data_IF_622333755493
#
_entry.id   IF_622333755493
#
_cell.length_a   1.000
_cell.length_b   1.000
_cell.length_c   1.000
_cell.angle_alpha   90.00
_cell.angle_beta   90.00
_cell.angle_gamma   90.00
#
_symmetry.space_group_name_H-M   'P 1'
#
loop_
_entity.id
_entity.type
_entity.pdbx_description
1 polymer ?
#
# COMPACT_ATOMS: atom_id res chain seq x y z
N UNK A 1 3.73 -21.02 -5.20
CA UNK A 1 4.05 -19.46 -4.12
C UNK A 1 5.42 -19.63 -3.42
N UNK A 2 5.96 -17.94 -3.70
CA UNK A 2 7.16 -18.06 -3.08
C UNK A 2 6.72 -17.55 -1.58
N UNK A 3 7.73 -17.20 -0.91
CA UNK A 3 7.47 -16.67 0.81
C UNK A 3 6.63 -15.37 0.72
N UNK A 4 7.27 -14.36 0.18
CA UNK A 4 6.72 -12.95 -0.26
C UNK A 4 5.05 -12.90 -1.19
N UNK A 5 4.81 -13.82 -1.69
CA UNK A 5 3.49 -14.08 -2.33
C UNK A 5 2.61 -14.86 -1.22
N UNK A 6 2.83 -15.38 -0.73
CA UNK A 6 2.27 -16.39 0.38
C UNK A 6 2.44 -15.30 1.63
N UNK A 7 2.84 -14.70 1.89
CA UNK A 7 2.55 -13.15 2.96
C UNK A 7 1.95 -12.23 2.45
N UNK A 8 2.08 -12.26 1.26
CA UNK A 8 0.82 -11.20 0.47
C UNK A 8 -0.38 -11.67 0.23
N UNK A 9 -0.59 -12.60 0.28
CA UNK A 9 -1.79 -13.14 0.23
C UNK A 9 -2.51 -13.30 1.71
N UNK A 10 -1.68 -13.56 2.59
CA UNK A 10 -2.36 -13.97 3.75
C UNK A 10 -2.39 -12.18 4.25
N UNK A 11 -1.75 -11.45 4.44
CA UNK A 11 -2.34 -10.21 4.73
C UNK A 11 -3.29 -9.75 4.16
N UNK A 12 -3.41 -9.93 2.95
CA UNK A 12 -5.12 -9.35 2.51
C UNK A 12 -6.28 -10.05 2.87
N UNK A 13 -6.18 -11.83 3.40
CA UNK A 13 -7.25 -12.33 3.86
C UNK A 13 -7.18 -11.88 5.31
N UNK A 14 -5.92 -12.01 5.86
CA UNK A 14 -6.51 -12.11 7.41
C UNK A 14 -6.06 -10.74 8.54
N UNK A 15 -5.72 -9.54 7.74
CA UNK A 15 -5.50 -8.15 8.08
C UNK A 15 -6.55 -7.24 7.58
N UNK A 16 -6.75 -7.22 6.00
CA UNK A 16 -7.03 -6.30 5.37
C UNK A 16 -8.64 -6.38 5.38
N UNK A 17 -9.13 -7.96 4.93
CA UNK A 17 -10.41 -8.10 4.87
C UNK A 17 -11.13 -7.97 6.05
N UNK A 18 -10.62 -8.48 7.07
CA UNK A 18 -11.44 -8.04 8.09
C UNK A 18 -11.88 -7.03 9.03
N UNK A 19 -10.94 -5.74 8.11
CA UNK A 19 -10.70 -4.85 8.73
C UNK A 19 -11.86 -3.95 7.79
N UNK A 20 -13.10 -4.74 7.22
CA UNK A 20 -14.17 -3.95 6.36
C UNK A 20 -13.38 -3.32 5.35
N UNK A 21 -12.56 -4.16 4.62
CA UNK A 21 -12.34 -3.74 3.30
C UNK A 21 -12.22 -4.37 2.42
N UNK A 22 -14.08 -4.27 1.69
CA UNK A 22 -14.40 -5.40 1.35
C UNK A 22 -14.42 -4.89 -0.88
N UNK A 23 -14.13 -3.67 -1.04
CA UNK A 23 -13.93 -3.70 -2.46
C UNK A 23 -12.95 -4.31 -3.53
N UNK A 24 -13.35 -5.20 -4.46
CA UNK A 24 -12.53 -6.05 -4.92
C UNK A 24 -11.34 -5.49 -5.52
N UNK A 25 -11.92 -4.71 -6.35
CA UNK A 25 -10.70 -3.78 -7.07
C UNK A 25 -9.55 -3.49 -6.06
N UNK A 26 -9.75 -2.79 -4.58
CA UNK A 26 -8.94 -2.43 -3.79
C UNK A 26 -8.18 -3.93 -3.29
N UNK A 27 -8.81 -4.90 -3.22
CA UNK A 27 -8.53 -5.90 -2.57
C UNK A 27 -7.36 -6.82 -3.58
N UNK A 28 -7.46 -6.68 -5.04
CA UNK A 28 -6.72 -7.10 -6.17
C UNK A 28 -5.65 -6.44 -6.27
N UNK A 29 -5.80 -4.84 -6.09
CA UNK A 29 -4.62 -4.16 -6.48
C UNK A 29 -3.71 -4.47 -5.23
N UNK A 30 -4.05 -4.98 -4.23
CA UNK A 30 -3.34 -5.18 -3.14
C UNK A 30 -2.42 -6.25 -3.23
N UNK A 31 -3.15 -7.28 -3.24
CA UNK A 31 -2.73 -8.71 -3.71
C UNK A 31 -1.47 -8.56 -5.26
N UNK A 32 -1.76 -7.63 -5.76
CA UNK A 32 -0.55 -7.44 -6.90
C UNK A 32 0.50 -6.55 -6.78
N UNK A 33 0.82 -5.75 -5.52
CA UNK A 33 1.60 -5.32 -5.31
C UNK A 33 2.31 -5.29 -4.54
N UNK A 34 3.89 -5.52 -4.72
CA UNK A 34 4.78 -6.29 -4.12
C UNK A 34 5.52 -5.60 -3.18
N UNK A 35 4.60 -5.02 -1.78
CA UNK A 35 4.76 -4.61 -0.82
C UNK A 35 6.76 -4.34 -0.41
N UNK A 36 7.03 -5.95 -0.54
CA UNK A 36 8.50 -5.84 0.13
C UNK A 36 9.73 -5.48 -0.61
N UNK A 37 9.19 -4.76 -1.93
CA UNK A 37 10.19 -3.84 -2.70
C UNK A 37 9.91 -2.06 -2.49
N UNK A 38 9.44 -1.79 -1.44
CA UNK A 38 9.02 -0.79 -0.92
C UNK A 38 9.47 -0.50 0.33
N UNK A 39 9.99 -1.54 0.66
CA UNK A 39 10.81 -1.68 2.20
C UNK A 39 12.53 -1.56 1.89
N UNK A 40 13.13 -0.59 3.29
CA UNK A 40 14.14 -1.01 3.14
C UNK A 40 14.50 -2.60 3.37
N UNK A 41 15.90 -3.21 2.63
CA UNK A 41 16.25 -4.53 2.89
C UNK A 41 16.26 -5.50 4.07
N UNK A 42 16.60 -4.39 5.23
CA UNK A 42 16.26 -5.40 6.39
C UNK A 42 14.96 -4.83 7.38
N UNK A 43 14.12 -4.47 6.61
CA UNK A 43 12.45 -4.85 6.96
C UNK A 43 12.07 -5.16 6.35
N UNK A 44 12.68 -6.50 5.04
CA UNK A 44 11.85 -6.70 4.26
C UNK A 44 10.83 -8.50 5.15
N UNK A 45 11.29 -8.52 5.81
CA UNK A 45 11.12 -9.99 6.75
C UNK A 45 9.90 -9.41 7.43
N UNK A 46 9.51 -8.19 7.74
CA UNK A 46 7.95 -7.61 8.46
C UNK A 46 7.41 -6.74 7.31
N UNK A 47 7.72 -6.96 5.85
CA UNK A 47 6.97 -6.27 4.91
C UNK A 47 5.27 -6.43 4.90
N UNK A 48 5.04 -7.42 5.27
CA UNK A 48 3.65 -7.62 5.52
C UNK A 48 3.11 -7.74 6.60
N UNK A 49 3.73 -7.23 7.88
CA UNK A 49 3.19 -7.46 9.08
C UNK A 49 2.05 -6.49 9.92
N UNK A 50 1.54 -6.84 10.48
CA UNK A 50 0.58 -5.53 11.04
C UNK A 50 0.75 -4.81 11.64
N UNK A 51 1.81 -3.66 11.11
CA UNK A 51 2.65 -2.61 11.55
C UNK A 51 2.76 -1.88 10.87
N UNK A 52 3.46 -0.69 11.26
CA UNK A 52 3.86 0.82 10.77
C UNK A 52 5.71 0.73 10.28
N UNK A 53 6.33 0.82 9.42
CA UNK A 53 7.43 0.74 9.49
C UNK A 53 8.31 1.96 9.00
N UNK A 54 9.54 2.62 10.17
CA UNK A 54 9.91 3.58 10.23
C UNK A 54 10.78 3.74 8.49
N UNK A 55 10.62 5.06 8.16
CA UNK A 55 11.40 5.86 7.16
C UNK A 55 12.72 6.41 7.55
N UNK A 56 13.60 6.59 6.38
CA UNK A 56 15.02 7.18 6.53
C UNK A 56 14.23 8.65 7.28
N UNK A 57 13.23 9.34 6.82
CA UNK A 57 13.20 10.57 7.03
C UNK A 57 12.39 10.96 8.58
N UNK A 58 11.94 10.35 8.65
CA UNK A 58 11.47 9.98 10.45
C UNK A 58 10.12 9.74 10.56
N UNK A 59 9.36 10.18 9.47
CA UNK A 59 8.10 9.55 9.17
C UNK A 59 7.80 7.86 9.00
N UNK A 60 6.71 7.52 8.96
CA UNK A 60 6.24 5.84 8.77
C UNK A 60 5.72 5.44 7.90
N UNK A 61 5.86 4.16 7.12
CA UNK A 61 5.03 3.58 6.12
C UNK A 61 3.92 3.11 7.07
N UNK A 62 2.72 3.40 6.98
CA UNK A 62 1.43 2.79 7.34
C UNK A 62 0.80 1.33 7.52
N UNK A 63 0.51 0.84 8.82
CA UNK A 63 -0.14 -0.40 8.03
C UNK A 63 -1.27 -0.66 7.23
N UNK A 64 -0.40 -1.69 6.37
CA UNK A 64 -1.66 -1.85 4.79
C UNK A 64 -3.03 -2.01 5.19
N UNK A 65 -3.55 -2.45 6.32
CA UNK A 65 -5.18 -2.16 6.64
C UNK A 65 -5.38 -0.76 6.86
N UNK A 66 -5.04 -0.04 7.33
CA UNK A 66 -4.62 1.35 7.43
C UNK A 66 -4.71 2.23 5.68
N UNK A 67 -3.38 2.08 5.40
CA UNK A 67 -3.64 2.14 3.95
C UNK A 67 -4.93 1.40 2.99
N UNK A 68 -5.13 0.01 3.32
CA UNK A 68 -6.88 0.07 2.01
C UNK A 68 -7.93 0.81 2.57
N UNK A 69 -7.72 0.51 3.71
CA UNK A 69 -9.32 1.50 3.78
C UNK A 69 -9.40 2.98 3.88
N UNK A 70 -8.43 3.40 3.76
CA UNK A 70 -8.16 4.74 3.39
C UNK A 70 -8.49 5.10 2.13
N UNK A 71 -7.67 4.18 1.28
CA UNK A 71 -8.01 4.11 -0.31
C UNK A 71 -9.30 3.68 -0.53
N UNK A 72 -9.86 2.93 0.25
CA UNK A 72 -11.06 2.57 -0.37
C UNK A 72 -12.25 3.32 -0.23
N UNK A 73 -11.73 4.33 1.38
CA UNK A 73 -13.00 5.38 1.24
C UNK A 73 -12.78 6.37 -0.15
N UNK A 74 -11.71 6.50 -0.64
CA UNK A 74 -11.89 7.47 -1.95
C UNK A 74 -12.75 6.70 -3.26
N UNK A 75 -13.22 5.64 -3.44
CA UNK A 75 -13.84 5.12 -4.08
C UNK A 75 -13.70 5.61 -5.42
N UNK A 76 -12.21 5.08 -6.14
CA UNK A 76 -11.43 5.40 -7.25
C UNK A 76 -12.19 4.85 -8.35
N UNK A 77 -12.48 5.64 -9.53
CA UNK A 77 -12.74 4.89 -10.96
C UNK A 77 -11.60 5.16 -12.18
N UNK A 78 -11.38 3.91 -12.90
CA UNK A 78 -10.08 4.32 -13.79
C UNK A 78 -9.94 5.13 -14.67
N UNK A 79 -10.73 6.22 -14.69
CA UNK A 79 -10.70 7.96 -15.28
C UNK A 79 -10.41 9.04 -14.25
N UNK A 80 -10.70 8.75 -13.27
CA UNK A 80 -10.14 9.32 -12.02
C UNK A 80 -8.63 9.91 -12.09
N UNK A 81 -8.02 10.91 -11.43
CA UNK A 81 -7.14 11.91 -11.40
C UNK A 81 -6.57 11.87 -9.74
N UNK A 82 -5.91 11.16 -8.84
CA UNK A 82 -5.15 11.41 -7.71
C UNK A 82 -4.51 12.07 -7.63
N UNK A 83 -3.90 13.11 -6.53
CA UNK A 83 -3.10 13.94 -6.10
C UNK A 83 -2.51 13.61 -4.87
N UNK A 84 -1.82 12.54 -4.50
CA UNK A 84 -0.88 12.14 -3.19
C UNK A 84 0.12 13.25 -2.62
N UNK A 85 -0.14 13.84 -1.28
CA UNK A 85 1.07 14.71 -0.81
C UNK A 85 1.57 13.56 0.03
N UNK A 86 2.98 13.56 -0.25
CA UNK A 86 3.46 12.48 0.94
C UNK A 86 3.95 10.98 0.43
N UNK A 87 4.80 11.25 -0.90
CA UNK A 87 4.76 9.81 -1.30
C UNK A 87 5.90 8.86 -0.45
N UNK A 88 6.00 9.14 0.31
CA UNK A 88 6.76 8.56 1.31
C UNK A 88 7.46 7.14 0.82
N UNK A 89 7.42 5.70 1.25
CA UNK A 89 8.24 4.61 0.25
C UNK A 89 7.53 4.46 -1.29
N UNK A 90 6.73 5.26 -1.31
CA UNK A 90 5.88 5.05 -2.74
C UNK A 90 5.03 3.68 -3.06
N UNK A 91 4.73 3.05 -1.95
CA UNK A 91 3.42 2.10 -1.97
C UNK A 91 2.18 2.46 -2.05
N UNK A 92 2.27 3.51 -1.45
CA UNK A 92 0.22 3.68 -1.48
C UNK A 92 0.62 4.04 -3.16
N UNK A 93 1.29 4.94 -3.47
CA UNK A 93 1.16 5.35 -4.83
C UNK A 93 1.40 4.31 -5.68
N UNK A 94 1.90 2.98 -5.63
CA UNK A 94 1.42 2.14 -6.40
C UNK A 94 0.26 1.02 -6.26
N UNK A 95 -0.21 1.25 -5.62
CA UNK A 95 -1.49 0.85 -5.58
C UNK A 95 -2.48 1.97 -6.24
N UNK A 96 -2.69 2.91 -5.71
CA UNK A 96 -3.29 3.85 -6.42
C UNK A 96 -3.05 3.95 -7.48
N UNK A 97 -2.13 3.63 -8.49
CA UNK A 97 -1.97 3.60 -10.33
C UNK A 97 -2.43 2.39 -10.20
N UNK A 98 -3.18 1.12 -9.85
CA UNK A 98 -3.58 0.34 -10.28
C UNK A 98 -4.74 0.65 -10.67
N UNK A 99 -5.58 1.86 -9.01
CA UNK A 99 -6.87 1.88 -9.55
C UNK A 99 -7.19 3.32 -10.36
N UNK A 100 -6.46 4.08 -9.90
CA UNK A 100 -6.91 5.57 -10.73
C UNK A 100 -6.29 5.72 -12.23
N UNK A 101 -6.68 6.28 -12.79
CA UNK A 101 -6.52 6.74 -14.53
C UNK A 101 -4.91 7.41 -14.64
N UNK A 102 -4.59 8.25 -13.20
CA UNK A 102 -3.42 8.52 -13.17
C UNK A 102 -3.15 9.64 -11.95
N UNK A 103 -1.77 9.45 -11.52
CA UNK A 103 -1.55 9.63 -10.05
C UNK A 103 -0.54 10.41 -10.23
N UNK A 104 -0.69 11.83 -8.99
CA UNK A 104 0.22 12.70 -9.19
C UNK A 104 0.82 12.96 -8.03
N UNK A 105 2.05 12.76 -7.56
CA UNK A 105 2.61 12.65 -5.79
C UNK A 105 3.84 13.24 -5.95
N UNK A 106 3.47 13.55 -4.84
CA UNK A 106 4.46 15.30 -4.55
C UNK A 106 4.70 15.00 -3.05
N UNK A 107 6.37 14.68 -2.54
CA UNK A 107 6.83 14.98 -1.32
C UNK A 107 7.77 16.09 -1.25
N UNK A 108 8.03 16.43 0.36
CA UNK A 108 8.76 17.44 0.40
C UNK A 108 10.41 16.54 0.95
N UNK A 109 10.75 15.52 0.93
CA UNK A 109 12.09 14.67 0.95
C UNK A 109 12.38 14.05 -0.22
N UNK A 110 13.23 14.79 -0.99
CA UNK A 110 14.19 14.11 -2.09
C UNK A 110 14.60 13.07 -2.00
N UNK A 111 14.85 12.41 -0.93
CA UNK A 111 15.45 11.03 -0.46
C UNK A 111 14.59 9.72 -1.04
#
# INVERSE_FOLDING_TARGET
>A
MNYFEQARFNMVEQQIRPWSVLDFDVLDALAEVPREQFVAPEQQAYAYADLSLPLPNGSAMLEPKVVARLIQGLKLAKNDTVLEIGTGSGYATAVLAKLAGRVITIDTDEA
#
